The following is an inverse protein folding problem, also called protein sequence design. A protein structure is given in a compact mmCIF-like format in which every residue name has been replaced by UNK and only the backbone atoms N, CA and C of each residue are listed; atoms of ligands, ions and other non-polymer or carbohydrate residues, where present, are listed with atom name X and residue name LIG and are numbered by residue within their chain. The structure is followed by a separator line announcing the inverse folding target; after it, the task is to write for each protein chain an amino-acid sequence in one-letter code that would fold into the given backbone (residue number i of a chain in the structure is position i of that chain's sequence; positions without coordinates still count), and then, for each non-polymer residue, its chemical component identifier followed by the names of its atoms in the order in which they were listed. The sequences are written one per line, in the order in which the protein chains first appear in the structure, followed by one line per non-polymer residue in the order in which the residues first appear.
data_IF_889519098015
#
_entry.id   IF_889519098015
#
_cell.length_a   1.000
_cell.length_b   1.000
_cell.length_c   1.000
_cell.angle_alpha   90.00
_cell.angle_beta   90.00
_cell.angle_gamma   90.00
#
_symmetry.space_group_name_H-M   'P 1'
#
loop_
_entity.id
_entity.type
_entity.pdbx_description
1 polymer ?
#
# COMPACT_ATOMS: atom_id res chain seq x y z
N UNK A 1 15.73 -6.72 -24.01
CA UNK A 1 14.76 -5.59 -22.94
C UNK A 1 14.98 -6.50 -21.35
N UNK A 2 15.45 -5.87 -21.09
CA UNK A 2 15.47 -6.52 -19.08
C UNK A 2 14.12 -6.63 -18.77
N UNK A 3 13.60 -6.63 -18.36
CA UNK A 3 12.09 -6.34 -18.02
C UNK A 3 12.45 -6.91 -16.42
N UNK A 4 13.02 -6.12 -15.50
CA UNK A 4 13.15 -6.12 -13.76
C UNK A 4 11.72 -7.05 -13.72
N UNK A 5 11.62 -8.11 -13.35
CA UNK A 5 10.69 -8.87 -12.58
C UNK A 5 11.63 -9.11 -11.09
N UNK A 6 11.12 -8.34 -10.19
CA UNK A 6 11.21 -8.66 -9.01
C UNK A 6 9.63 -9.78 -8.74
N UNK A 7 10.28 -11.32 -8.35
CA UNK A 7 9.44 -12.04 -8.21
C UNK A 7 9.91 -11.91 -6.20
N UNK A 8 8.66 -11.34 -5.77
CA UNK A 8 9.26 -10.82 -3.78
C UNK A 8 7.67 -12.02 -3.17
N UNK A 9 7.93 -13.43 -4.08
CA UNK A 9 7.16 -14.34 -2.82
C UNK A 9 7.73 -14.98 -2.04
N UNK A 10 7.68 -14.60 -0.93
CA UNK A 10 7.81 -15.65 0.63
C UNK A 10 7.41 -14.98 1.58
N UNK A 11 7.17 -13.47 1.98
CA UNK A 11 6.63 -12.82 2.96
C UNK A 11 5.73 -11.81 2.71
N UNK A 12 4.50 -11.75 2.59
CA UNK A 12 3.54 -10.74 2.27
C UNK A 12 3.25 -9.80 3.34
N UNK A 13 4.13 -9.35 3.43
CA UNK A 13 3.77 -8.15 4.51
C UNK A 13 3.52 -6.90 3.72
N UNK A 14 4.23 -6.71 2.53
CA UNK A 14 4.53 -5.65 1.90
C UNK A 14 3.79 -5.90 0.59
N UNK A 15 3.33 -4.82 0.05
CA UNK A 15 2.40 -4.42 -1.45
C UNK A 15 2.99 -3.41 -2.27
N UNK A 16 3.09 -3.01 -3.03
CA UNK A 16 3.77 -2.20 -4.29
C UNK A 16 2.53 -2.04 -4.84
N UNK A 17 1.70 0.18 -3.88
CA UNK A 17 0.32 0.01 -4.46
C UNK A 17 0.06 -0.21 -5.84
N UNK A 18 1.15 0.03 -6.61
CA UNK A 18 0.92 0.31 -8.33
C UNK A 18 -0.13 -0.66 -8.59
N UNK A 19 0.36 -2.35 -8.13
CA UNK A 19 -0.37 -2.96 -8.68
C UNK A 19 -1.90 -3.08 -8.38
N UNK A 20 -2.34 -2.59 -7.47
CA UNK A 20 -4.45 -2.67 -6.98
C UNK A 20 -4.44 -1.06 -7.75
N UNK A 21 -3.91 0.29 -7.91
CA UNK A 21 -4.52 1.12 -8.45
C UNK A 21 -3.37 2.20 -9.26
N UNK A 22 -3.30 2.69 -10.37
CA UNK A 22 -2.08 3.68 -10.67
C UNK A 22 -2.02 5.22 -10.05
N UNK A 23 -3.52 5.70 -9.43
CA UNK A 23 -3.13 6.90 -8.39
C UNK A 23 -2.29 6.51 -7.08
N UNK A 24 -2.18 5.18 -6.83
CA UNK A 24 -1.24 4.52 -5.46
C UNK A 24 0.17 4.49 -6.29
N UNK A 25 0.50 4.58 -7.58
CA UNK A 25 1.48 4.44 -7.66
C UNK A 25 3.01 4.90 -6.79
N UNK A 26 4.12 4.50 -6.69
CA UNK A 26 4.97 4.97 -5.59
C UNK A 26 4.97 4.62 -4.39
N UNK A 27 3.68 4.30 -4.17
CA UNK A 27 3.53 3.64 -2.63
C UNK A 27 3.61 2.65 -2.01
N UNK A 28 4.79 2.33 -0.84
CA UNK A 28 4.82 1.23 -0.60
C UNK A 28 3.79 1.06 0.72
N UNK A 29 3.05 -0.33 1.06
CA UNK A 29 2.19 -0.58 1.92
C UNK A 29 2.79 -2.12 2.26
N UNK A 30 2.55 -2.02 3.87
CA UNK A 30 2.77 -2.82 4.90
C UNK A 30 1.73 -3.10 6.00
N UNK A 31 1.68 -4.11 6.49
CA UNK A 31 0.57 -4.16 7.11
C UNK A 31 0.77 -3.55 8.68
N UNK A 32 0.14 -2.88 9.29
CA UNK A 32 0.05 -2.78 10.23
C UNK A 32 -1.13 -2.37 11.16
N UNK A 33 -0.83 -1.35 11.84
CA UNK A 33 -2.33 -0.97 13.15
C UNK A 33 -2.28 0.63 12.96
N UNK A 34 -3.49 1.05 13.28
CA UNK A 34 -3.56 2.58 13.32
C UNK A 34 -3.17 3.14 14.77
N UNK A 35 -3.50 4.36 15.75
CA UNK A 35 -3.39 4.72 16.55
C UNK A 35 -3.91 4.32 17.63
N UNK A 36 -5.60 3.34 17.36
CA UNK A 36 -6.23 2.93 18.12
C UNK A 36 -6.42 1.14 18.40
N UNK A 37 -4.56 0.69 17.72
CA UNK A 37 -4.54 -0.64 17.79
C UNK A 37 -5.62 -1.54 16.42
N UNK A 38 -6.45 -0.73 15.71
CA UNK A 38 -7.26 -1.52 14.42
C UNK A 38 -5.98 -2.04 13.58
N UNK A 39 -6.56 -3.38 13.25
CA UNK A 39 -5.27 -3.86 11.95
C UNK A 39 -6.06 -2.78 10.81
N UNK A 40 -4.95 -2.50 10.23
CA UNK A 40 -4.62 -1.41 8.63
C UNK A 40 -3.72 -2.18 7.63
N UNK A 41 -3.24 -1.05 6.95
CA UNK A 41 -2.89 -1.08 6.13
C UNK A 41 -1.76 0.25 6.60
N UNK A 42 -0.28 0.51 6.77
CA UNK A 42 0.45 0.92 6.84
C UNK A 42 1.55 1.62 5.83
N UNK A 43 1.26 3.04 5.68
CA UNK A 43 2.38 3.29 4.19
C UNK A 43 3.72 3.18 4.63
N UNK A 44 4.86 2.59 4.34
CA UNK A 44 6.37 2.57 4.76
C UNK A 44 6.74 3.40 4.21
N UNK A 45 6.73 3.90 2.90
CA UNK A 45 7.54 4.67 2.02
C UNK A 45 6.58 5.30 1.25
N UNK A 46 7.09 6.44 0.61
CA UNK A 46 6.27 6.86 -0.27
C UNK A 46 7.19 7.99 -2.34
N UNK A 47 7.50 8.01 -2.62
CA UNK A 47 8.46 8.32 -3.26
C UNK A 47 7.95 9.82 -4.51
N UNK A 48 9.02 10.52 -4.06
CA UNK A 48 8.68 12.24 -4.29
C UNK A 48 8.43 12.12 -5.54
N UNK A 49 7.21 12.69 -5.74
CA UNK A 49 6.80 13.30 -7.63
C UNK A 49 5.87 11.95 -7.94
N UNK A 50 5.37 11.05 -6.93
CA UNK A 50 4.50 9.72 -7.28
C UNK A 50 3.09 10.33 -7.26
N UNK A 51 2.48 9.89 -7.87
CA UNK A 51 1.38 9.62 -8.32
C UNK A 51 0.35 9.85 -6.93
N UNK A 52 0.77 9.05 -5.84
CA UNK A 52 0.47 8.77 -4.28
C UNK A 52 0.97 9.82 -3.88
N UNK A 53 2.11 10.22 -4.28
CA UNK A 53 1.87 11.70 -3.33
C UNK A 53 1.39 12.96 -3.52
N UNK A 54 0.87 12.93 -4.89
CA UNK A 54 0.22 14.37 -5.09
C UNK A 54 -1.45 14.11 -4.74
N UNK A 55 -2.02 12.90 -4.82
CA UNK A 55 -3.14 12.54 -3.92
C UNK A 55 -3.44 12.61 -2.78
N UNK A 56 -2.10 13.25 -2.23
CA UNK A 56 -2.07 13.31 -0.24
C UNK A 56 -1.74 12.04 0.44
N UNK A 57 -1.77 10.80 -0.39
CA UNK A 57 -1.11 10.15 0.75
C UNK A 57 0.69 10.45 1.01
N UNK A 58 0.83 10.22 2.82
CA UNK A 58 1.84 10.33 3.12
C UNK A 58 2.63 8.80 3.96
N UNK A 59 3.64 8.87 4.06
CA UNK A 59 4.23 7.93 4.66
C UNK A 59 4.00 8.10 6.01
N UNK A 60 3.99 7.04 6.51
CA UNK A 60 2.92 7.18 8.15
C UNK A 60 1.32 6.45 8.32
N UNK A 61 0.87 7.04 6.79
CA UNK A 61 -0.89 6.66 7.20
C UNK A 61 -1.17 5.64 7.09
N UNK A 62 -1.77 5.26 7.26
CA UNK A 62 -3.00 3.98 7.90
C UNK A 62 -4.05 3.93 7.37
N UNK A 63 -4.64 2.79 6.35
CA UNK A 63 -5.42 2.54 5.49
C UNK A 63 -6.13 1.98 6.32
N UNK A 64 -7.41 2.12 6.28
CA UNK A 64 -8.78 1.25 7.55
C UNK A 64 -9.64 0.71 6.47
N UNK A 65 -9.23 1.66 4.91
CA UNK A 65 -10.65 1.01 4.14
C UNK A 65 -10.28 1.81 2.74
N UNK A 66 -10.80 0.83 1.56
CA UNK A 66 -10.57 1.01 0.22
C UNK A 66 -11.93 1.34 -0.35
N UNK A 67 -12.16 2.08 -0.96
CA UNK A 67 -13.27 1.97 -2.23
C UNK A 67 -14.48 1.52 -1.64
N UNK A 68 -15.13 1.84 0.02
CA UNK A 68 -16.32 1.78 0.86
C UNK A 68 -15.97 0.19 1.30
N UNK A 69 -14.90 -0.38 0.90
CA UNK A 69 -14.43 -2.14 2.11
C UNK A 69 -13.55 -1.89 3.21
N UNK A 70 -13.64 -1.98 3.89
CA UNK A 70 -12.68 -2.24 5.04
C UNK A 70 -11.65 -3.36 5.31
N UNK A 71 -10.52 -2.85 5.21
CA UNK A 71 -9.33 -3.82 5.02
C UNK A 71 -8.23 -3.77 5.71
N UNK A 72 -8.02 -4.54 6.62
CA UNK A 72 -7.25 -4.89 7.58
C UNK A 72 -5.74 -5.83 7.56
N UNK A 73 -5.37 -6.19 6.17
CA UNK A 73 -3.97 -6.09 5.41
C UNK A 73 -3.88 -5.82 4.42
N UNK A 74 -2.58 -6.04 3.56
CA UNK A 74 -2.26 -5.48 2.53
C UNK A 74 -2.59 -6.80 1.52
N UNK A 75 -3.24 -7.52 1.78
CA UNK A 75 -3.80 -8.95 0.75
C UNK A 75 -5.39 -8.75 0.56
N UNK A 76 -6.31 -7.72 1.42
CA UNK A 76 -6.93 -7.22 1.18
C UNK A 76 -7.31 -6.15 0.85
N UNK A 77 -6.02 -5.26 1.31
CA UNK A 77 -5.97 -3.80 0.06
C UNK A 77 -5.69 -4.37 -1.34
N UNK A 78 -5.34 -5.51 -1.90
CA UNK A 78 -5.07 -5.78 -2.91
C UNK A 78 -6.52 -5.78 -3.88
N UNK A 79 -7.22 -7.02 -2.74
CA UNK A 79 -8.43 -7.73 -3.44
C UNK A 79 -9.22 -6.93 -3.81
N UNK A 80 -9.25 -5.64 -2.80
CA UNK A 80 -10.61 -4.81 -3.21
C UNK A 80 -10.53 -3.80 -4.07
#
# INVERSE_FOLDING_TARGET
LTLDVILDDATQNEVVAEQIHPALQGATLINGEDADGNAGVLVSGIAEGSPALRIGLREEDVVLAVGRQRVTNVMEFRDA
#
